data_IF_999533026593
#
_entry.id   IF_999533026593
#
_cell.length_a   1.000
_cell.length_b   1.000
_cell.length_c   1.000
_cell.angle_alpha   90.00
_cell.angle_beta   90.00
_cell.angle_gamma   90.00
#
_symmetry.space_group_name_H-M   'P 1'
#
loop_
_entity.id
_entity.type
_entity.pdbx_description
1 polymer ?
#
# COMPACT_ATOMS: atom_id res chain seq x y z
N UNK A 1 32.27 -34.63 11.82
CA UNK A 1 32.42 -33.95 10.59
C UNK A 1 31.16 -33.41 10.52
N UNK A 2 30.97 -31.96 10.60
CA UNK A 2 31.46 -30.40 10.62
C UNK A 2 31.14 -29.93 11.26
N UNK A 3 31.85 -29.02 12.13
CA UNK A 3 32.23 -27.90 11.94
C UNK A 3 31.60 -26.62 10.72
N UNK A 4 31.09 -26.00 11.79
CA UNK A 4 30.78 -24.55 11.47
C UNK A 4 29.98 -23.42 11.98
N UNK A 5 29.58 -23.44 13.26
CA UNK A 5 29.26 -22.10 13.88
C UNK A 5 30.17 -20.86 14.31
N UNK A 6 29.12 -19.68 13.82
CA UNK A 6 30.06 -18.78 12.93
C UNK A 6 30.10 -17.46 14.48
N UNK A 7 31.12 -16.99 15.28
CA UNK A 7 31.83 -15.96 16.26
C UNK A 7 30.98 -14.93 15.76
N UNK A 8 29.81 -13.98 16.60
CA UNK A 8 30.33 -12.90 16.28
C UNK A 8 31.30 -12.01 16.60
N UNK A 9 31.96 -11.84 15.94
CA UNK A 9 33.01 -10.14 15.88
C UNK A 9 32.76 -9.61 16.03
N UNK A 10 33.09 -8.46 17.03
CA UNK A 10 32.97 -6.95 17.06
C UNK A 10 34.06 -6.51 16.50
N UNK A 11 33.50 -5.75 15.05
CA UNK A 11 34.50 -4.81 14.76
C UNK A 11 34.05 -3.34 15.11
N UNK A 12 34.92 -2.83 15.75
CA UNK A 12 34.89 -1.23 16.75
C UNK A 12 34.93 -0.80 15.30
N UNK A 13 34.20 0.27 14.63
CA UNK A 13 34.10 0.96 14.21
C UNK A 13 34.94 2.53 14.13
N UNK A 14 36.09 2.54 13.13
CA UNK A 14 36.87 4.00 13.50
C UNK A 14 36.60 5.39 13.49
N UNK A 15 36.71 5.76 14.72
CA UNK A 15 36.32 7.26 14.83
C UNK A 15 36.50 8.18 13.59
N UNK A 16 35.61 8.90 13.20
CA UNK A 16 35.52 9.99 12.31
C UNK A 16 36.27 10.92 12.93
N UNK A 17 37.58 11.32 12.30
CA UNK A 17 38.66 12.61 12.55
C UNK A 17 37.32 13.82 11.99
N UNK A 18 37.61 14.94 13.05
CA UNK A 18 36.94 16.21 12.63
C UNK A 18 37.36 16.90 11.24
N UNK A 19 36.82 16.61 10.25
CA UNK A 19 37.35 17.46 9.09
C UNK A 19 37.92 18.90 9.27
N UNK A 20 39.08 18.62 8.46
CA UNK A 20 39.34 20.43 8.58
C UNK A 20 38.55 21.04 7.56
N UNK A 21 38.02 22.67 7.78
CA UNK A 21 37.49 23.30 6.39
C UNK A 21 38.42 22.98 5.18
N UNK A 22 37.63 23.05 4.43
CA UNK A 22 38.39 23.32 2.71
C UNK A 22 39.29 23.90 2.84
N UNK A 23 40.21 24.46 2.67
CA UNK A 23 41.47 25.39 2.38
C UNK A 23 40.87 25.90 1.02
N UNK A 24 40.96 27.59 1.53
CA UNK A 24 40.03 28.62 0.91
C UNK A 24 40.54 28.37 -0.25
N UNK A 25 40.13 27.92 -1.44
CA UNK A 25 40.72 28.03 -3.07
C UNK A 25 40.85 29.80 -3.22
N UNK A 26 42.12 30.16 -3.29
CA UNK A 26 42.50 31.31 -3.75
C UNK A 26 41.89 31.76 -5.33
N UNK A 27 40.45 32.06 -5.02
CA UNK A 27 39.83 32.52 -6.86
C UNK A 27 41.40 33.16 -7.33
N UNK A 28 42.34 33.25 -8.33
CA UNK A 28 42.75 34.35 -9.39
C UNK A 28 41.66 35.34 -8.93
N UNK A 29 42.36 36.93 -8.61
CA UNK A 29 41.32 37.64 -8.79
C UNK A 29 41.76 38.22 -10.23
N UNK A 30 40.76 37.96 -10.78
CA UNK A 30 40.53 38.94 -12.30
C UNK A 30 40.83 39.94 -12.71
N UNK A 31 41.36 41.02 -13.01
CA UNK A 31 41.83 42.17 -13.16
C UNK A 31 40.04 43.02 -12.86
N UNK A 32 39.49 43.85 -12.62
CA UNK A 32 37.99 43.96 -12.43
C UNK A 32 38.52 44.85 -13.88
N UNK A 33 37.73 45.16 -14.78
CA UNK A 33 37.46 46.11 -15.80
C UNK A 33 37.18 47.56 -15.19
N UNK A 34 37.87 48.47 -15.71
CA UNK A 34 37.66 49.66 -15.48
C UNK A 34 35.93 49.77 -15.38
N UNK A 35 35.64 50.64 -14.37
CA UNK A 35 34.37 50.97 -14.24
C UNK A 35 33.77 51.78 -15.95
N UNK A 36 32.98 51.22 -16.58
CA UNK A 36 32.50 52.70 -17.37
C UNK A 36 32.38 53.83 -16.76
N UNK A 37 33.00 54.27 -17.32
CA UNK A 37 32.47 55.82 -16.75
C UNK A 37 30.92 56.06 -17.19
N UNK A 38 30.37 55.95 -16.05
CA UNK A 38 28.82 56.62 -16.14
C UNK A 38 28.71 57.74 -17.56
N UNK A 39 27.82 57.15 -18.23
CA UNK A 39 27.84 58.42 -19.38
C UNK A 39 27.38 59.66 -18.47
N UNK A 40 28.06 60.74 -18.26
CA UNK A 40 27.79 62.05 -18.05
C UNK A 40 26.42 62.40 -18.64
N UNK A 41 25.26 61.82 -18.82
CA UNK A 41 23.83 62.20 -19.17
C UNK A 41 23.92 63.06 -18.22
N UNK A 42 23.22 64.44 -19.10
CA UNK A 42 22.57 65.25 -18.71
C UNK A 42 21.36 64.69 -17.34
N UNK A 43 21.43 64.94 -16.30
CA UNK A 43 20.59 63.65 -15.33
C UNK A 43 19.12 64.63 -15.27
N UNK A 44 18.23 64.78 -16.11
CA UNK A 44 17.03 65.11 -16.79
C UNK A 44 15.99 64.77 -15.62
N UNK A 45 15.94 66.06 -14.68
CA UNK A 45 15.20 66.31 -12.84
C UNK A 45 13.65 66.13 -13.44
N UNK A 46 12.89 64.94 -13.58
CA UNK A 46 11.42 65.33 -13.85
C UNK A 46 10.98 65.62 -12.57
N UNK A 47 9.54 66.00 -13.09
CA UNK A 47 8.44 66.07 -11.23
C UNK A 47 7.28 65.08 -11.91
N UNK A 48 6.53 64.36 -11.23
CA UNK A 48 5.44 63.19 -11.05
C UNK A 48 4.46 63.99 -10.89
N UNK A 49 3.07 63.99 -10.46
CA UNK A 49 2.16 64.02 -11.05
C UNK A 49 1.68 64.81 -8.98
N UNK A 50 2.70 64.15 -8.17
CA UNK A 50 2.62 64.40 -6.57
C UNK A 50 3.28 65.39 -6.32
N UNK A 51 4.23 66.35 -7.52
CA UNK A 51 5.63 66.82 -7.30
C UNK A 51 6.72 65.99 -6.50
N UNK A 52 7.14 65.22 -6.77
CA UNK A 52 8.06 64.41 -6.23
C UNK A 52 8.92 64.59 -7.55
N UNK A 53 10.49 64.61 -6.75
CA UNK A 53 11.32 64.77 -7.43
C UNK A 53 12.07 63.09 -8.44
N UNK A 54 11.93 63.07 -9.68
CA UNK A 54 12.25 61.69 -10.49
C UNK A 54 13.45 61.86 -11.43
N UNK A 55 13.89 61.15 -11.66
CA UNK A 55 15.54 60.85 -12.25
C UNK A 55 14.80 60.60 -13.79
N UNK A 56 13.53 59.46 -13.53
CA UNK A 56 13.11 59.07 -15.06
C UNK A 56 11.93 59.55 -15.33
N UNK A 57 12.19 60.13 -16.44
CA UNK A 57 10.18 60.41 -17.23
C UNK A 57 9.18 59.75 -16.73
N UNK A 58 8.09 60.78 -16.70
CA UNK A 58 6.99 60.63 -16.15
C UNK A 58 6.17 59.48 -16.66
N UNK A 59 6.07 59.23 -18.07
CA UNK A 59 5.51 57.96 -19.05
C UNK A 59 6.24 56.75 -18.41
N UNK A 60 7.54 56.93 -18.60
CA UNK A 60 8.84 55.48 -18.79
C UNK A 60 8.25 55.20 -17.09
N UNK A 61 8.35 55.96 -15.92
CA UNK A 61 7.79 55.44 -14.46
C UNK A 61 6.37 54.68 -14.35
N UNK A 62 5.28 55.51 -15.16
CA UNK A 62 4.31 54.65 -15.31
C UNK A 62 4.40 53.73 -15.41
N UNK A 63 4.50 53.07 -16.85
CA UNK A 63 4.65 51.83 -17.55
C UNK A 63 5.57 51.08 -17.00
N UNK A 64 6.76 51.30 -16.23
CA UNK A 64 7.72 50.43 -15.17
C UNK A 64 6.39 49.80 -13.93
N UNK A 65 6.13 50.88 -13.10
CA UNK A 65 5.02 50.52 -12.14
C UNK A 65 3.79 49.87 -12.77
N UNK A 66 3.08 49.45 -14.02
CA UNK A 66 2.37 48.74 -14.41
C UNK A 66 2.83 47.17 -14.83
N UNK A 67 4.21 47.33 -15.37
CA UNK A 67 4.94 46.27 -15.51
C UNK A 67 5.42 45.88 -14.49
N UNK A 68 5.14 46.29 -13.51
CA UNK A 68 5.66 45.51 -11.80
C UNK A 68 4.62 45.20 -11.30
N UNK A 69 3.48 45.89 -11.53
CA UNK A 69 1.94 45.47 -10.74
C UNK A 69 1.53 44.12 -12.02
N UNK A 70 1.56 44.11 -12.77
CA UNK A 70 1.21 42.97 -13.81
C UNK A 70 1.98 41.64 -13.81
N UNK A 71 3.37 41.91 -13.31
CA UNK A 71 4.31 40.84 -12.70
C UNK A 71 4.26 40.20 -11.66
N UNK A 72 3.44 41.12 -10.29
CA UNK A 72 3.22 40.44 -9.09
C UNK A 72 2.08 39.69 -9.72
N UNK A 73 0.83 40.55 -10.10
CA UNK A 73 -0.89 39.92 -10.63
C UNK A 73 -0.41 38.32 -11.05
N UNK A 74 0.80 38.76 -12.50
CA UNK A 74 1.22 36.85 -12.79
C UNK A 74 1.65 36.02 -11.69
N UNK A 75 2.68 36.39 -11.34
CA UNK A 75 3.36 35.50 -9.79
C UNK A 75 1.96 35.35 -9.40
N UNK A 76 0.91 35.99 -8.59
CA UNK A 76 -0.08 35.23 -7.67
C UNK A 76 -1.13 34.25 -8.54
N UNK A 77 -1.16 34.71 -9.65
CA UNK A 77 -2.26 33.59 -10.55
C UNK A 77 -1.43 31.99 -10.68
N UNK A 78 -0.10 32.19 -11.09
CA UNK A 78 0.64 31.22 -10.89
C UNK A 78 1.09 30.12 -9.43
N UNK A 79 0.89 31.18 -8.71
CA UNK A 79 0.90 30.22 -7.19
C UNK A 79 -0.66 29.83 -6.92
N UNK A 80 -1.93 30.36 -7.03
CA UNK A 80 -2.84 30.05 -7.17
C UNK A 80 -3.37 28.51 -8.39
N UNK A 81 -2.71 28.75 -9.51
CA UNK A 81 -2.59 27.98 -10.43
C UNK A 81 -2.00 26.67 -9.47
N UNK A 82 -0.82 26.51 -8.73
CA UNK A 82 0.19 25.61 -8.19
C UNK A 82 -0.84 25.05 -7.30
N UNK A 83 -1.34 25.93 -6.15
CA UNK A 83 -2.39 25.43 -5.11
C UNK A 83 -3.39 24.71 -5.57
N UNK A 84 -3.93 25.40 -7.19
CA UNK A 84 -5.15 23.87 -7.43
C UNK A 84 -4.64 22.65 -8.16
N UNK A 85 -3.25 22.51 -8.50
CA UNK A 85 -2.79 21.30 -9.20
C UNK A 85 -2.75 20.32 -7.95
N UNK A 86 -1.90 21.46 -6.86
CA UNK A 86 -1.25 20.45 -5.72
C UNK A 86 -2.90 19.32 -5.08
N UNK A 87 -3.84 20.83 -4.86
CA UNK A 87 -5.37 20.12 -4.21
C UNK A 87 -5.92 19.25 -5.58
N UNK A 88 -5.66 19.07 -6.78
CA UNK A 88 -5.84 18.24 -7.55
C UNK A 88 -5.59 17.10 -7.35
N UNK A 89 -4.28 16.84 -7.50
CA UNK A 89 -3.43 15.74 -6.98
C UNK A 89 -3.63 15.10 -5.90
N UNK A 90 -4.26 15.26 -4.75
CA UNK A 90 -4.56 14.99 -3.16
C UNK A 90 -5.65 14.53 -3.52
N UNK A 91 -6.73 14.87 -4.14
CA UNK A 91 -7.88 14.36 -4.77
C UNK A 91 -7.49 13.13 -5.44
N UNK A 92 -7.09 12.58 -6.64
CA UNK A 92 -6.58 11.97 -7.32
C UNK A 92 -5.87 10.43 -6.26
N UNK A 93 -4.92 10.93 -5.50
CA UNK A 93 -4.36 10.06 -4.77
C UNK A 93 -5.34 9.50 -3.94
N UNK A 94 -6.45 10.45 -3.27
CA UNK A 94 -7.30 9.94 -2.30
C UNK A 94 -8.41 9.04 -2.91
N UNK A 95 -8.52 9.45 -4.50
CA UNK A 95 -9.98 8.06 -5.14
C UNK A 95 -8.95 7.46 -5.43
N UNK A 96 -7.59 7.31 -6.09
CA UNK A 96 -6.97 6.20 -6.61
C UNK A 96 -6.88 5.11 -4.95
N UNK A 97 -6.50 5.43 -3.72
CA UNK A 97 -6.77 4.51 -2.67
C UNK A 97 -7.74 4.25 -2.56
N UNK A 98 -8.86 4.51 -2.68
CA UNK A 98 -10.59 4.49 -2.30
C UNK A 98 -11.00 2.91 -3.82
N UNK A 99 -10.22 3.15 -4.67
CA UNK A 99 -10.57 2.36 -5.92
C UNK A 99 -9.58 1.29 -5.67
N UNK A 100 -8.34 1.11 -5.33
CA UNK A 100 -7.86 -0.21 -4.95
C UNK A 100 -7.94 -0.87 -3.70
N UNK A 101 -8.73 0.18 -2.54
CA UNK A 101 -9.42 -0.48 -1.48
C UNK A 101 -10.58 -1.66 -1.90
N UNK A 102 -11.59 -0.77 -3.02
CA UNK A 102 -12.82 -1.61 -3.16
C UNK A 102 -12.17 -3.07 -4.28
N UNK A 103 -11.36 -2.87 -5.50
CA UNK A 103 -11.04 -3.57 -5.81
C UNK A 103 -10.47 -4.96 -5.33
N UNK A 104 -9.67 -4.58 -4.15
CA UNK A 104 -9.38 -5.96 -2.97
C UNK A 104 -10.17 -6.10 -2.21
N UNK A 105 -11.42 -5.32 -1.95
CA UNK A 105 -12.63 -5.71 -1.18
C UNK A 105 -13.42 -6.79 -2.41
N UNK A 106 -13.54 -6.64 -2.99
CA UNK A 106 -14.20 -7.07 -4.54
C UNK A 106 -13.68 -8.33 -4.69
N UNK A 107 -12.48 -8.90 -5.01
CA UNK A 107 -11.38 -9.60 -5.25
C UNK A 107 -12.05 -10.87 -3.89
N UNK A 108 -11.36 -10.33 -2.71
CA UNK A 108 -11.60 -11.10 -1.30
C UNK A 108 -13.13 -11.75 -1.47
N UNK A 109 -14.18 -11.29 -1.80
CA UNK A 109 -15.30 -11.69 -1.83
C UNK A 109 -15.46 -12.78 -3.36
N UNK A 110 -15.32 -12.29 -4.20
CA UNK A 110 -15.07 -13.41 -5.42
C UNK A 110 -14.57 -14.56 -4.87
N UNK A 111 -13.43 -14.43 -4.49
CA UNK A 111 -12.64 -15.47 -3.70
C UNK A 111 -13.16 -16.41 -2.82
N UNK A 112 -14.08 -15.61 -1.82
CA UNK A 112 -15.00 -16.03 -0.91
C UNK A 112 -16.18 -17.15 -1.59
N UNK A 113 -16.94 -16.43 -2.28
CA UNK A 113 -18.10 -17.18 -3.23
C UNK A 113 -17.36 -18.57 -4.12
N UNK A 114 -16.06 -17.75 -4.86
CA UNK A 114 -15.90 -18.98 -5.68
C UNK A 114 -15.53 -20.50 -4.80
N UNK A 115 -14.49 -20.24 -3.66
CA UNK A 115 -14.67 -21.24 -2.88
C UNK A 115 -15.66 -22.01 -1.36
N UNK A 116 -16.92 -21.32 -1.87
CA UNK A 116 -17.94 -21.39 -1.31
C UNK A 116 -18.68 -23.02 -2.03
N UNK A 117 -18.63 -22.75 -3.00
CA UNK A 117 -19.16 -23.97 -3.91
C UNK A 117 -18.34 -25.35 -3.54
N UNK A 118 -17.00 -25.10 -3.48
CA UNK A 118 -16.39 -26.20 -3.40
C UNK A 118 -15.82 -26.90 -1.75
N UNK A 119 -16.41 -25.66 -1.01
CA UNK A 119 -16.73 -26.16 0.11
C UNK A 119 -18.12 -27.05 0.71
N UNK A 120 -18.78 -26.48 0.21
CA UNK A 120 -19.91 -26.83 0.44
C UNK A 120 -19.83 -28.48 -0.67
N UNK A 121 -19.36 -28.54 -1.49
CA UNK A 121 -18.89 -30.09 -2.43
C UNK A 121 -18.23 -31.06 -1.04
N UNK A 122 -17.15 -30.61 -0.99
CA UNK A 122 -16.33 -31.06 -0.09
C UNK A 122 -17.31 -31.78 1.31
N UNK A 123 -17.76 -30.69 2.17
CA UNK A 123 -18.79 -30.86 2.98
C UNK A 123 -19.52 -32.43 2.90
N UNK A 124 -20.25 -32.00 1.61
CA UNK A 124 -21.49 -33.16 1.19
C UNK A 124 -20.73 -34.65 1.19
N UNK A 125 -19.47 -34.68 0.65
CA UNK A 125 -19.00 -35.78 0.13
C UNK A 125 -18.21 -36.30 1.35
N UNK A 126 -17.80 -35.73 2.21
CA UNK A 126 -17.84 -35.61 3.85
C UNK A 126 -18.48 -36.59 4.99
N UNK A 127 -19.62 -35.59 4.55
CA UNK A 127 -21.61 -36.73 4.89
C UNK A 127 -21.53 -37.97 4.42
N UNK A 128 -21.60 -37.76 2.84
CA UNK A 128 -21.78 -39.34 2.37
C UNK A 128 -20.97 -40.32 2.26
N UNK A 129 -19.80 -39.71 2.72
CA UNK A 129 -18.73 -40.96 2.99
C UNK A 129 -18.84 -41.95 4.65
N UNK A 130 -19.03 -40.76 5.63
CA UNK A 130 -19.71 -40.99 6.45
C UNK A 130 -21.25 -41.83 6.90
N UNK A 131 -22.06 -41.61 6.06
CA UNK A 131 -23.28 -41.93 5.70
C UNK A 131 -22.79 -43.48 5.02
N UNK A 132 -21.94 -43.57 4.03
CA UNK A 132 -21.77 -45.33 3.86
C UNK A 132 -21.15 -45.82 4.92
N UNK A 133 -20.25 -45.53 5.43
CA UNK A 133 -19.67 -46.35 6.26
C UNK A 133 -20.78 -46.50 7.61
N UNK A 134 -21.22 -45.39 8.22
CA UNK A 134 -22.65 -46.38 8.86
C UNK A 134 -23.09 -47.35 8.23
N UNK A 135 -23.52 -47.27 7.28
CA UNK A 135 -24.38 -48.04 6.85
C UNK A 135 -23.78 -49.42 6.80
N UNK A 136 -22.79 -49.51 6.33
CA UNK A 136 -22.25 -51.13 6.35
C UNK A 136 -21.88 -51.61 7.45
N UNK A 137 -21.71 -50.58 8.17
CA UNK A 137 -21.53 -50.99 10.03
C UNK A 137 -22.75 -51.61 10.56
N UNK A 138 -23.79 -51.15 9.79
CA UNK A 138 -24.90 -51.16 10.50
C UNK A 138 -25.67 -52.43 9.81
N UNK A 139 -25.86 -52.79 8.31
CA UNK A 139 -25.76 -54.37 7.58
C UNK A 139 -24.55 -55.29 7.96
N UNK A 140 -23.59 -54.72 8.45
CA UNK A 140 -23.22 -55.88 9.02
C UNK A 140 -23.63 -56.65 10.72
N UNK A 141 -23.94 -55.83 11.14
CA UNK A 141 -24.63 -55.82 12.46
C UNK A 141 -26.43 -56.53 12.52
N UNK A 142 -26.92 -55.90 11.71
CA UNK A 142 -27.68 -56.96 11.00
C UNK A 142 -27.75 -58.16 11.02
N UNK A 143 -26.86 -58.56 9.75
CA UNK A 143 -26.37 -59.63 9.56
C UNK A 143 -26.03 -60.89 10.25
N UNK A 144 -25.45 -60.04 11.62
CA UNK A 144 -24.68 -60.87 12.79
C UNK A 144 -25.87 -61.64 13.39
N UNK A 145 -27.00 -60.50 13.67
CA UNK A 145 -28.41 -60.50 14.29
C UNK A 145 -29.06 -61.62 14.23
N UNK A 146 -29.09 -61.71 12.72
CA UNK A 146 -29.80 -62.43 12.01
C UNK A 146 -29.56 -64.08 12.46
N UNK A 147 -27.82 -64.01 12.19
CA UNK A 147 -27.60 -64.91 12.11
C UNK A 147 -27.60 -66.19 13.64
N UNK A 148 -27.74 -65.12 14.72
CA UNK A 148 -27.55 -65.45 16.19
C UNK A 148 -29.23 -65.51 16.59
N UNK A 149 -30.19 -64.73 15.61
CA UNK A 149 -31.71 -65.51 16.12
C UNK A 149 -32.01 -66.63 15.86
N UNK A 150 -30.98 -67.15 14.74
CA UNK A 150 -31.05 -68.38 13.83
C UNK A 150 -30.65 -69.35 14.58
N UNK A 151 -29.39 -69.43 14.59
CA UNK A 151 -28.81 -70.43 16.01
C UNK A 151 -29.50 -70.40 17.17
N UNK A 152 -30.45 -69.43 17.61
CA UNK A 152 -31.20 -69.69 19.39
C UNK A 152 -32.19 -70.30 18.60
N UNK A 153 -33.10 -69.90 17.89
CA UNK A 153 -33.96 -71.01 17.38
C UNK A 153 -33.81 -72.22 17.29
N UNK A 154 -33.01 -72.56 16.38
CA UNK A 154 -32.69 -73.81 16.24
C UNK A 154 -32.19 -74.44 17.28
N UNK A 155 -31.14 -73.89 18.60
CA UNK A 155 -30.91 -74.36 20.11
C UNK A 155 -32.43 -74.62 20.53
N UNK A 156 -33.24 -73.34 21.03
CA UNK A 156 -34.60 -73.31 21.41
C UNK A 156 -35.25 -74.81 21.02
N UNK A 157 -35.63 -75.05 19.35
CA UNK A 157 -36.19 -75.87 19.12
C UNK A 157 -35.61 -77.61 19.54
N UNK A 158 -34.25 -77.32 19.57
CA UNK A 158 -33.54 -78.43 20.48
C UNK A 158 -33.92 -79.11 21.58
N UNK A 159 -34.05 -78.45 22.28
CA UNK A 159 -33.96 -77.74 23.82
C UNK A 159 -35.56 -78.96 23.86
N UNK A 160 -36.41 -78.20 22.92
CA UNK A 160 -38.04 -78.69 23.26
C UNK A 160 -37.75 -80.08 22.51
N UNK A 161 -37.64 -80.19 22.19
CA UNK A 161 -37.11 -82.09 21.35
C UNK A 161 -36.77 -82.81 22.48
N UNK A 162 -35.69 -82.37 23.10
CA UNK A 162 -34.96 -83.02 24.32
C UNK A 162 -35.84 -83.28 25.51
N UNK A 163 -36.61 -82.14 25.66
CA UNK A 163 -37.84 -82.15 27.15
C UNK A 163 -39.06 -82.59 26.65
N UNK A 164 -39.23 -82.87 25.53
CA UNK A 164 -40.32 -83.85 25.25
C UNK A 164 -40.07 -85.05 24.97
N UNK A 165 -38.68 -85.69 24.82
CA UNK A 165 -38.65 -86.76 25.01
C UNK A 165 -38.18 -87.70 26.35
N UNK A 166 -38.13 -86.93 27.61
CA UNK A 166 -37.71 -87.03 28.70
C UNK A 166 -38.78 -87.35 29.69
N UNK A 167 -40.09 -87.53 28.74
CA UNK A 167 -41.26 -87.90 29.32
C UNK A 167 -42.18 -89.03 29.08
#
# INVERSE_FOLDING_TARGET
QARGSLEPGGAALPARLPGLPPSRATVPRLPLPPSPAMPEGDIDITFDDENRIRVMPKEKFKQTENLEQQCQNFTEKIKSFGDTVQMLVEVLDGEANKIEYEKLRAIGQRNRAEMEADARRRKQQQMQAMLQEKTAEYERLVFQLNSLERAEREQKALIEKLSNNEC
#
